data_IF_399373639910
#
_entry.id   IF_399373639910
#
_cell.length_a   1.000
_cell.length_b   1.000
_cell.length_c   1.000
_cell.angle_alpha   90.00
_cell.angle_beta   90.00
_cell.angle_gamma   90.00
#
_symmetry.space_group_name_H-M   'P 1'
#
loop_
_entity.id
_entity.type
_entity.pdbx_description
1 polymer ?
#
# COMPACT_ATOMS: atom_id res chain seq x y z
N UNK A 1 51.21 -15.68 29.78
CA UNK A 1 51.47 -14.16 28.89
C UNK A 1 51.25 -12.65 29.12
N UNK A 2 50.39 -12.50 30.02
CA UNK A 2 49.24 -11.33 30.14
C UNK A 2 50.13 -10.72 31.51
N UNK A 3 50.96 -11.49 32.19
CA UNK A 3 52.05 -11.25 33.37
C UNK A 3 52.84 -10.01 33.48
N UNK A 4 53.16 -9.49 31.89
CA UNK A 4 54.21 -8.55 31.59
C UNK A 4 53.83 -7.28 30.97
N UNK A 5 52.78 -7.46 31.23
CA UNK A 5 52.09 -5.95 30.30
C UNK A 5 52.17 -4.61 31.70
N UNK A 6 52.01 -3.40 31.00
CA UNK A 6 52.05 -2.15 32.07
C UNK A 6 50.67 -2.33 32.43
N UNK A 7 49.63 -1.73 33.48
CA UNK A 7 48.51 -0.95 32.94
C UNK A 7 48.01 -0.62 32.18
N UNK A 8 48.65 0.41 31.12
CA UNK A 8 48.11 0.60 30.12
C UNK A 8 48.06 -0.05 29.10
N UNK A 9 49.27 -1.04 29.08
CA UNK A 9 49.40 -2.05 27.56
C UNK A 9 48.22 -3.06 27.93
N UNK A 10 47.87 -3.41 29.68
CA UNK A 10 46.52 -4.53 29.71
C UNK A 10 45.19 -3.63 29.71
N UNK A 11 45.00 -2.34 29.63
CA UNK A 11 44.09 -1.99 29.19
C UNK A 11 43.60 -1.72 27.53
N UNK A 12 44.91 -1.85 27.00
CA UNK A 12 44.71 -1.18 25.77
C UNK A 12 44.34 -2.79 25.01
N UNK A 13 44.75 -3.81 25.54
CA UNK A 13 44.78 -5.24 25.02
C UNK A 13 43.28 -5.79 25.54
N UNK A 14 42.78 -5.07 26.75
CA UNK A 14 41.41 -5.67 27.00
C UNK A 14 40.07 -4.75 26.36
N UNK A 15 40.49 -3.41 25.93
CA UNK A 15 39.82 -2.64 25.02
C UNK A 15 39.48 -2.94 23.88
N UNK A 16 40.41 -3.88 23.37
CA UNK A 16 40.82 -3.89 21.62
C UNK A 16 39.66 -4.74 20.78
N UNK A 17 39.30 -6.45 21.71
CA UNK A 17 38.13 -6.77 21.11
C UNK A 17 36.83 -6.10 21.40
N UNK A 18 36.78 -4.90 22.41
CA UNK A 18 35.20 -4.28 22.80
C UNK A 18 34.97 -3.10 21.00
N UNK A 19 36.26 -2.52 21.39
CA UNK A 19 36.78 -1.58 20.03
C UNK A 19 36.06 -2.19 18.86
N UNK A 20 37.14 -3.64 18.56
CA UNK A 20 36.50 -4.27 17.57
C UNK A 20 34.53 -4.69 17.58
N UNK A 21 34.18 -5.29 18.51
CA UNK A 21 32.91 -5.22 18.29
C UNK A 21 32.03 -4.24 18.56
N UNK A 22 32.01 -2.70 19.00
CA UNK A 22 31.64 -1.31 18.68
C UNK A 22 32.08 -1.15 17.05
N UNK A 23 33.10 -1.50 16.62
CA UNK A 23 33.31 -1.07 15.30
C UNK A 23 32.40 -2.28 14.26
N UNK A 24 32.50 -3.50 14.37
CA UNK A 24 31.78 -4.36 14.00
C UNK A 24 29.88 -3.64 14.16
N UNK A 25 29.59 -3.97 15.21
CA UNK A 25 28.14 -3.22 15.52
C UNK A 25 27.61 -1.49 14.47
N UNK A 26 28.47 -0.49 14.29
CA UNK A 26 28.36 0.13 13.72
C UNK A 26 28.67 0.32 12.17
N UNK A 27 29.82 -0.84 11.52
CA UNK A 27 29.82 -1.08 10.24
C UNK A 27 29.06 -2.57 9.54
N UNK A 28 28.86 -3.40 10.38
CA UNK A 28 27.72 -4.29 9.53
C UNK A 28 26.50 -3.87 9.27
N UNK A 29 25.83 -4.47 8.00
CA UNK A 29 25.02 -4.19 7.57
C UNK A 29 23.44 -4.86 8.21
N UNK A 30 22.71 -4.08 8.86
CA UNK A 30 21.97 -4.35 9.61
C UNK A 30 20.72 -5.10 9.23
N UNK A 31 19.54 -6.25 9.48
CA UNK A 31 18.86 -7.00 9.00
C UNK A 31 17.41 -5.98 8.78
N UNK A 32 17.63 -4.68 8.97
CA UNK A 32 16.20 -4.02 8.63
C UNK A 32 16.10 -3.63 7.34
N UNK A 33 14.78 -2.96 7.18
CA UNK A 33 14.67 -2.08 5.83
C UNK A 33 13.79 -1.20 5.86
N UNK A 34 14.30 0.36 5.52
CA UNK A 34 13.90 1.45 5.32
C UNK A 34 12.27 1.75 4.58
N UNK A 35 11.04 1.51 5.05
CA UNK A 35 9.83 2.09 4.18
C UNK A 35 9.68 3.71 3.71
N UNK A 36 9.13 4.10 3.00
CA UNK A 36 8.37 5.52 2.83
C UNK A 36 7.77 5.40 2.00
N UNK A 37 6.39 6.69 1.97
CA UNK A 37 5.67 6.86 1.18
C UNK A 37 6.10 6.44 -0.43
N UNK A 38 5.19 5.82 -0.51
CA UNK A 38 5.62 5.23 -2.47
C UNK A 38 4.31 6.31 -3.07
N UNK A 39 4.55 6.08 -4.66
CA UNK A 39 3.70 6.83 -5.46
C UNK A 39 2.07 6.57 -5.35
N UNK A 40 1.33 7.38 -5.94
CA UNK A 40 -0.21 6.94 -5.96
C UNK A 40 -0.56 7.16 -7.10
N UNK A 41 -1.58 6.35 -7.70
CA UNK A 41 -1.78 5.84 -9.20
C UNK A 41 -3.48 5.69 -8.78
N UNK A 42 -3.66 6.93 -9.89
CA UNK A 42 -5.48 6.96 -10.39
C UNK A 42 -5.83 5.88 -10.88
N UNK A 43 -6.57 4.70 -10.63
CA UNK A 43 -7.55 3.71 -11.51
C UNK A 43 -8.22 4.24 -12.39
N UNK A 44 -8.90 5.72 -12.39
CA UNK A 44 -9.97 5.39 -13.33
C UNK A 44 -9.33 6.34 -14.40
N UNK A 45 -8.25 6.83 -14.32
CA UNK A 45 -7.52 7.08 -15.46
C UNK A 45 -6.59 6.76 -16.41
N UNK A 46 -5.28 7.56 -16.86
CA UNK A 46 -4.53 6.72 -17.21
C UNK A 46 -3.24 6.69 -16.04
N UNK A 47 -2.26 5.50 -16.51
CA UNK A 47 -1.16 5.59 -16.04
C UNK A 47 0.12 5.23 -16.98
N UNK A 48 1.35 6.31 -17.49
CA UNK A 48 2.00 6.12 -18.49
C UNK A 48 1.32 6.40 -19.84
N UNK A 49 0.29 6.84 -19.70
CA UNK A 49 -0.41 6.94 -21.16
C UNK A 49 -1.38 5.98 -21.71
N UNK A 50 -1.58 4.41 -20.70
CA UNK A 50 -2.10 3.65 -20.49
C UNK A 50 -3.52 3.78 -20.17
N UNK A 51 -4.89 3.12 -20.43
CA UNK A 51 -5.75 3.34 -19.32
C UNK A 51 -5.63 1.81 -18.60
N UNK A 52 -5.73 2.52 -17.04
CA UNK A 52 -5.71 1.61 -16.27
C UNK A 52 -6.53 0.68 -16.21
N UNK A 53 -8.19 0.54 -16.79
CA UNK A 53 -8.98 -0.24 -16.94
C UNK A 53 -9.65 0.31 -17.76
N UNK A 54 -9.49 -0.73 -18.76
CA UNK A 54 -9.98 -1.00 -20.04
C UNK A 54 -11.78 -2.15 -20.02
N UNK A 55 -12.78 -1.60 -20.26
CA UNK A 55 -13.54 -2.30 -20.12
C UNK A 55 -13.89 -2.97 -21.74
N UNK A 56 -14.75 -3.72 -22.10
CA UNK A 56 -15.34 -4.16 -23.60
C UNK A 56 -16.32 -5.21 -23.38
N UNK A 57 -17.78 -5.26 -24.14
CA UNK A 57 -18.79 -5.66 -24.32
C UNK A 57 -19.83 -5.42 -23.10
N UNK A 58 -19.77 -3.78 -22.74
CA UNK A 58 -20.75 -2.98 -21.60
C UNK A 58 -20.10 -1.41 -21.97
N UNK A 59 -20.85 -0.80 -22.10
CA UNK A 59 -20.76 0.40 -22.34
C UNK A 59 -20.21 1.67 -20.56
N UNK A 60 -19.31 2.06 -21.01
CA UNK A 60 -18.94 2.95 -20.09
C UNK A 60 -18.97 4.59 -19.38
N UNK A 61 -19.21 4.66 -18.85
CA UNK A 61 -19.27 6.14 -18.24
C UNK A 61 -18.10 6.68 -17.83
N UNK A 62 -18.06 8.23 -18.43
CA UNK A 62 -17.07 9.23 -17.77
C UNK A 62 -17.24 9.26 -16.23
N UNK A 63 -15.59 9.57 -15.58
CA UNK A 63 -15.95 9.69 -14.59
C UNK A 63 -15.01 10.91 -14.29
N UNK A 64 -15.34 12.12 -13.07
CA UNK A 64 -15.25 13.25 -13.24
C UNK A 64 -13.92 12.82 -11.82
N UNK A 65 -13.87 12.38 -10.77
CA UNK A 65 -13.19 12.27 -9.62
C UNK A 65 -12.18 11.30 -10.10
N UNK A 66 -11.40 10.69 -8.59
CA UNK A 66 -10.21 9.87 -8.95
C UNK A 66 -10.26 9.00 -7.26
N UNK A 67 -10.13 7.63 -7.73
CA UNK A 67 -9.91 6.78 -6.79
C UNK A 67 -8.30 6.46 -7.23
N UNK A 68 -7.52 6.63 -6.52
CA UNK A 68 -6.24 6.83 -5.95
C UNK A 68 -5.99 5.38 -5.31
N UNK A 69 -5.01 4.34 -6.02
CA UNK A 69 -4.30 3.05 -5.01
C UNK A 69 -3.38 4.51 -4.45
N UNK A 70 -2.45 3.01 -3.09
CA UNK A 70 -1.06 3.92 -2.71
C UNK A 70 -0.41 3.13 -2.22
N UNK A 71 1.03 3.11 -2.70
CA UNK A 71 2.00 2.35 -2.42
C UNK A 71 3.32 2.46 -1.54
N UNK A 72 3.67 1.93 -1.26
CA UNK A 72 5.15 2.04 -0.40
C UNK A 72 6.50 1.73 -1.08
N UNK A 73 7.31 1.96 -0.98
CA UNK A 73 8.50 2.09 -1.53
C UNK A 73 9.73 1.32 -0.20
N UNK A 74 10.52 0.49 -0.03
CA UNK A 74 11.09 -0.28 0.87
C UNK A 74 12.69 -0.41 0.00
N UNK A 75 13.80 0.05 0.95
CA UNK A 75 15.57 -0.47 0.55
C UNK A 75 15.20 -1.89 0.04
N UNK A 76 15.79 -1.70 -1.19
CA UNK A 76 16.25 -2.96 -2.18
C UNK A 76 16.31 -4.34 -1.44
N UNK A 77 16.68 -5.48 -1.78
CA UNK A 77 16.73 -6.47 -1.06
C UNK A 77 18.49 -6.69 -0.52
N UNK A 78 19.19 -6.09 -1.43
CA UNK A 78 21.17 -5.87 -1.25
C UNK A 78 21.19 -4.56 -0.59
N UNK A 79 20.36 -3.66 -0.11
CA UNK A 79 20.70 -2.41 0.47
C UNK A 79 21.55 -2.23 1.45
N UNK A 80 22.77 -2.21 2.16
CA UNK A 80 22.53 -2.03 3.67
C UNK A 80 22.39 -0.56 4.41
N UNK A 81 21.63 -0.91 5.07
CA UNK A 81 20.90 -0.65 6.38
C UNK A 81 22.37 -0.44 7.65
N UNK A 82 22.48 0.84 7.55
CA UNK A 82 23.43 1.00 8.61
C UNK A 82 22.83 1.29 10.71
N UNK A 83 22.96 0.91 11.11
CA UNK A 83 22.83 1.89 12.55
C UNK A 83 22.84 2.97 12.60
N UNK A 84 23.40 4.40 11.67
CA UNK A 84 23.10 5.15 11.38
C UNK A 84 21.61 5.71 10.97
N UNK A 85 21.13 4.73 9.85
CA UNK A 85 20.03 4.71 9.07
C UNK A 85 18.51 4.63 10.14
N UNK A 86 18.97 3.79 11.01
CA UNK A 86 17.95 2.64 11.55
C UNK A 86 17.50 4.08 12.79
N UNK A 87 18.66 4.90 13.67
CA UNK A 87 18.49 5.22 14.72
C UNK A 87 17.62 7.14 14.28
N UNK A 88 18.38 7.25 12.85
CA UNK A 88 18.00 8.77 12.16
C UNK A 88 16.40 8.39 11.50
N UNK A 89 16.17 6.96 11.03
CA UNK A 89 14.77 6.87 10.10
C UNK A 89 13.74 6.50 11.62
N UNK A 90 14.25 6.06 13.18
CA UNK A 90 13.34 5.56 13.76
C UNK A 90 12.56 7.07 14.47
N UNK A 91 12.87 8.52 14.33
CA UNK A 91 12.48 9.71 14.85
C UNK A 91 11.52 10.49 13.70
N UNK A 92 11.57 9.47 12.59
CA UNK A 92 10.99 10.23 11.19
C UNK A 92 9.80 9.69 11.17
N UNK A 93 8.50 10.58 10.66
CA UNK A 93 7.25 10.06 10.67
C UNK A 93 6.60 9.63 9.03
N UNK A 94 7.82 10.43 8.65
CA UNK A 94 7.56 9.99 6.72
C UNK A 94 8.47 8.59 6.65
N UNK A 95 9.09 8.17 7.42
CA UNK A 95 9.54 6.53 7.25
C UNK A 95 9.38 4.91 8.29
N UNK A 96 9.95 4.19 7.89
CA UNK A 96 9.30 3.44 8.99
C UNK A 96 10.55 2.12 8.43
N UNK A 97 11.05 1.91 9.76
CA UNK A 97 12.30 1.00 9.74
C UNK A 97 11.53 -0.59 10.28
N UNK A 98 11.61 -1.36 9.49
CA UNK A 98 11.01 -2.90 9.43
C UNK A 98 11.91 -4.05 9.59
N UNK A 99 11.70 -5.01 9.84
CA UNK A 99 12.67 -5.98 9.88
C UNK A 99 12.69 -6.72 8.21
N UNK A 100 13.58 -6.96 8.05
CA UNK A 100 13.82 -7.57 6.17
C UNK A 100 13.50 -8.65 5.82
N UNK A 101 12.96 -9.60 6.45
CA UNK A 101 11.87 -10.50 6.55
C UNK A 101 10.39 -10.39 6.61
N UNK A 102 9.83 -9.27 7.68
CA UNK A 102 8.48 -8.74 7.34
C UNK A 102 8.17 -7.99 5.91
N UNK A 103 9.15 -7.34 5.48
CA UNK A 103 8.91 -6.68 4.47
C UNK A 103 8.98 -7.55 2.80
N UNK A 104 10.11 -8.60 3.15
CA UNK A 104 10.36 -9.88 2.05
C UNK A 104 10.09 -11.24 2.54
N UNK A 105 8.88 -11.48 2.33
CA UNK A 105 8.98 -12.99 3.44
C UNK A 105 9.44 -14.06 2.56
N UNK A 106 9.13 -13.69 0.93
CA UNK A 106 9.50 -14.92 -0.19
C UNK A 106 10.39 -14.29 -0.68
N UNK A 107 11.67 -14.87 -0.92
CA UNK A 107 12.63 -14.61 -2.25
C UNK A 107 13.73 -14.11 -1.29
N UNK A 108 14.86 -14.79 -1.92
CA UNK A 108 16.42 -14.67 -1.54
C UNK A 108 16.31 -13.52 -2.70
N UNK A 109 15.75 -13.15 -4.12
CA UNK A 109 16.97 -12.46 -4.96
C UNK A 109 15.91 -11.71 -4.94
N UNK A 110 16.15 -10.21 -6.15
CA UNK A 110 15.26 -9.47 -6.53
C UNK A 110 14.32 -10.21 -7.85
N UNK A 111 14.80 -10.99 -8.67
CA UNK A 111 14.27 -11.79 -9.80
C UNK A 111 13.23 -12.52 -9.61
N UNK A 112 13.28 -13.28 -8.07
CA UNK A 112 12.30 -14.16 -7.14
C UNK A 112 11.44 -13.45 -6.74
N UNK A 113 11.42 -12.14 -5.89
CA UNK A 113 10.71 -11.09 -5.74
C UNK A 113 9.83 -10.67 -6.64
N UNK A 114 10.60 -9.98 -7.62
CA UNK A 114 9.55 -9.53 -8.90
C UNK A 114 8.40 -10.54 -9.79
N UNK A 115 8.95 -11.90 -9.67
CA UNK A 115 7.87 -12.47 -10.33
C UNK A 115 7.20 -12.67 -9.46
N UNK A 116 7.07 -12.90 -8.07
CA UNK A 116 6.19 -13.42 -7.24
C UNK A 116 5.46 -11.80 -6.95
N UNK A 117 5.65 -10.93 -6.66
CA UNK A 117 4.76 -9.54 -6.79
C UNK A 117 3.87 -10.22 -8.18
N UNK A 118 4.38 -9.70 -9.38
CA UNK A 118 3.54 -10.21 -10.43
C UNK A 118 2.69 -10.99 -10.55
N UNK A 119 2.73 -12.35 -9.98
CA UNK A 119 2.21 -13.16 -9.81
C UNK A 119 0.72 -12.85 -8.52
N UNK A 120 1.25 -12.04 -7.31
CA UNK A 120 0.06 -11.68 -6.84
C UNK A 120 -0.51 -10.94 -7.17
N UNK A 121 0.28 -9.87 -7.95
CA UNK A 121 -0.76 -8.65 -9.17
C UNK A 121 -1.65 -9.22 -10.13
N UNK A 122 -1.52 -10.20 -10.85
CA UNK A 122 -2.28 -10.73 -11.51
C UNK A 122 -3.11 -11.69 -11.17
N UNK A 123 -2.74 -12.14 -9.66
CA UNK A 123 -4.39 -12.59 -9.01
C UNK A 123 -5.27 -11.91 -8.39
N UNK A 124 -4.44 -10.73 -7.95
CA UNK A 124 -5.54 -9.67 -7.15
C UNK A 124 -6.12 -8.99 -8.26
N UNK A 125 -5.55 -8.88 -9.65
CA UNK A 125 -6.31 -8.24 -10.49
C UNK A 125 -7.68 -8.91 -10.86
N UNK A 126 -7.37 -10.40 -10.95
CA UNK A 126 -8.64 -11.26 -11.52
C UNK A 126 -9.30 -11.39 -10.13
N UNK A 127 -8.89 -11.41 -9.01
CA UNK A 127 -9.61 -11.25 -7.91
C UNK A 127 -10.83 -10.29 -7.75
N UNK A 128 -10.59 -8.70 -8.16
CA UNK A 128 -11.07 -7.64 -8.70
C UNK A 128 -12.00 -7.70 -9.11
N UNK A 129 -11.84 -8.13 -10.56
CA UNK A 129 -12.43 -8.56 -11.80
C UNK A 129 -13.88 -9.10 -11.38
N UNK A 130 -13.41 -10.58 -10.85
CA UNK A 130 -14.47 -11.02 -10.03
C UNK A 130 -15.30 -10.63 -9.15
N UNK A 131 -14.85 -9.93 -8.28
CA UNK A 131 -15.75 -9.49 -7.32
C UNK A 131 -16.84 -8.47 -7.47
N UNK A 132 -16.22 -7.11 -8.47
CA UNK A 132 -16.85 -6.16 -9.56
C UNK A 132 -18.08 -6.61 -10.17
N UNK A 133 -17.66 -8.00 -11.26
CA UNK A 133 -18.26 -8.40 -12.19
C UNK A 133 -19.92 -8.95 -11.30
N UNK A 134 -19.68 -9.73 -10.97
CA UNK A 134 -20.25 -10.46 -9.57
C UNK A 134 -21.36 -9.20 -8.54
N UNK A 135 -20.66 -8.22 -8.18
CA UNK A 135 -20.90 -6.96 -7.46
C UNK A 135 -22.05 -6.31 -8.42
N UNK A 136 -22.04 -6.63 -9.42
CA UNK A 136 -23.10 -5.78 -10.94
C UNK A 136 -23.93 -6.92 -11.14
N UNK A 137 -23.68 -8.07 -11.33
CA UNK A 137 -24.38 -9.10 -11.57
C UNK A 137 -24.15 -9.19 -12.86
N UNK A 138 -22.88 -9.25 -13.64
CA UNK A 138 -22.53 -9.49 -14.65
C UNK A 138 -21.53 -10.69 -15.06
N UNK A 139 -22.03 -11.15 -16.49
CA UNK A 139 -21.07 -12.46 -16.84
C UNK A 139 -19.56 -11.74 -17.60
N UNK A 140 -18.71 -12.89 -16.92
CA UNK A 140 -17.50 -12.23 -17.58
C UNK A 140 -17.01 -12.74 -19.09
N UNK A 141 -18.13 -13.64 -19.55
CA UNK A 141 -18.47 -14.33 -21.16
C UNK A 141 -18.90 -12.94 -21.67
N UNK A 142 -19.50 -11.97 -21.07
CA UNK A 142 -20.16 -10.72 -21.74
C UNK A 142 -19.22 -9.85 -21.78
N UNK A 143 -18.94 -9.35 -20.73
CA UNK A 143 -17.97 -8.00 -20.51
C UNK A 143 -16.75 -8.68 -19.59
N UNK A 144 -15.62 -8.16 -20.66
CA UNK A 144 -14.53 -8.27 -20.28
C UNK A 144 -13.58 -6.94 -20.01
N UNK A 145 -12.51 -7.16 -18.28
CA UNK A 145 -11.81 -6.22 -17.89
C UNK A 145 -10.84 -6.24 -17.94
N UNK A 146 -9.60 -5.54 -18.45
CA UNK A 146 -8.74 -5.64 -18.26
C UNK A 146 -8.23 -4.47 -17.78
N UNK A 147 -6.84 -4.94 -16.68
CA UNK A 147 -6.26 -4.08 -15.67
C UNK A 147 -5.03 -4.10 -16.48
N UNK A 148 -4.09 -2.73 -16.15
CA UNK A 148 -2.89 -2.31 -16.65
C UNK A 148 -2.27 -1.30 -15.50
N UNK A 149 -1.14 -1.60 -14.87
CA UNK A 149 -0.41 -0.77 -14.20
C UNK A 149 0.76 -1.10 -13.95
N UNK A 150 1.66 -0.08 -14.98
CA UNK A 150 3.16 0.03 -14.55
C UNK A 150 3.70 0.34 -13.12
N UNK A 151 4.72 -1.28 -13.13
CA UNK A 151 5.51 -0.42 -11.76
C UNK A 151 4.80 -0.37 -10.12
N UNK A 152 4.23 -1.31 -10.25
CA UNK A 152 3.21 -1.47 -8.92
C UNK A 152 3.05 -2.86 -8.46
N UNK A 153 4.00 -3.05 -7.49
CA UNK A 153 3.68 -4.69 -7.21
C UNK A 153 3.04 -4.75 -5.39
N UNK A 154 2.37 -6.48 -5.83
CA UNK A 154 1.28 -6.68 -4.78
C UNK A 154 0.39 -6.46 -4.48
N UNK A 155 -0.97 -7.29 -3.68
CA UNK A 155 -2.53 -6.92 -3.98
C UNK A 155 -2.83 -5.96 -3.30
N UNK A 156 -2.25 -5.42 -3.11
CA UNK A 156 -2.73 -4.05 -2.01
C UNK A 156 -4.23 -3.11 -2.66
N UNK A 157 -4.05 -3.13 -3.76
CA UNK A 157 -5.10 -1.95 -4.92
C UNK A 157 -6.26 -3.06 -4.84
N UNK A 158 -6.62 -4.11 -4.70
CA UNK A 158 -7.70 -5.28 -5.54
C UNK A 158 -8.75 -4.20 -5.07
N UNK A 159 -8.92 -3.71 -4.28
CA UNK A 159 -10.47 -3.10 -3.76
C UNK A 159 -10.35 -1.67 -4.48
N UNK A 160 -9.07 -1.39 -4.44
CA UNK A 160 -9.64 0.46 -5.48
C UNK A 160 -9.46 -0.25 -7.19
N UNK A 161 -8.95 -1.33 -7.50
CA UNK A 161 -9.36 -1.86 -8.85
C UNK A 161 -11.07 -2.26 -8.81
N UNK A 162 -10.98 -2.93 -8.07
CA UNK A 162 -13.07 -3.38 -7.81
C UNK A 162 -13.62 -2.37 -7.96
N UNK A 163 -13.59 -0.84 -6.95
CA UNK A 163 -14.48 0.35 -6.89
C UNK A 163 -14.25 1.27 -8.80
N UNK A 164 -13.26 1.08 -9.10
CA UNK A 164 -12.52 1.60 -10.38
C UNK A 164 -13.54 0.64 -11.74
N UNK A 165 -14.19 -0.25 -11.78
CA UNK A 165 -14.45 -1.19 -12.56
C UNK A 165 -16.16 -0.53 -12.54
N UNK A 166 -16.38 -0.73 -11.30
CA UNK A 166 -17.74 -0.32 -10.29
C UNK A 166 -18.20 0.65 -11.02
N UNK A 167 -17.41 1.92 -10.89
CA UNK A 167 -17.55 3.07 -11.27
C UNK A 167 -17.31 3.23 -12.42
N UNK A 168 -16.53 2.74 -13.47
CA UNK A 168 -16.96 2.78 -14.92
C UNK A 168 -18.02 2.12 -15.50
N UNK A 169 -18.47 1.35 -14.79
CA UNK A 169 -19.64 0.29 -15.23
C UNK A 169 -21.48 0.72 -14.94
N UNK A 170 -21.32 1.34 -13.91
CA UNK A 170 -22.52 1.73 -13.04
C UNK A 170 -22.62 3.03 -11.65
N UNK A 171 -21.20 3.48 -11.89
CA UNK A 171 -21.14 4.46 -10.87
C UNK A 171 -21.75 3.91 -9.89
N UNK A 172 -22.42 5.21 -8.76
CA UNK A 172 -23.20 5.43 -7.80
C UNK A 172 -24.43 4.53 -7.91
N UNK A 173 -25.13 3.82 -8.93
CA UNK A 173 -25.99 3.19 -9.56
C UNK A 173 -27.28 4.30 -9.50
N UNK A 174 -27.32 5.73 -9.58
CA UNK A 174 -27.88 6.85 -9.71
C UNK A 174 -28.27 7.58 -11.10
N UNK A 175 -26.96 7.05 -11.38
CA UNK A 175 -26.27 7.66 -12.80
C UNK A 175 -25.13 8.95 -12.47
N UNK A 176 -24.72 8.88 -11.32
CA UNK A 176 -23.45 9.41 -10.59
C UNK A 176 -22.33 8.80 -10.85
N UNK A 177 -20.75 9.76 -10.37
CA UNK A 177 -19.75 8.80 -9.49
C UNK A 177 -20.04 8.49 -8.39
N UNK A 178 -19.16 7.41 -8.70
CA UNK A 178 -19.19 6.91 -7.03
C UNK A 178 -18.48 7.40 -6.35
N UNK A 179 -17.48 8.38 -6.76
CA UNK A 179 -16.41 9.66 -6.02
C UNK A 179 -16.85 10.76 -5.89
N UNK A 180 -18.23 10.85 -6.11
CA UNK A 180 -18.66 12.44 -6.25
C UNK A 180 -17.77 13.33 -6.94
N UNK A 181 -17.32 13.05 -7.47
CA UNK A 181 -15.89 14.26 -7.99
C UNK A 181 -14.60 14.44 -7.40
N UNK A 182 -15.03 13.72 -6.15
CA UNK A 182 -13.49 13.72 -4.89
C UNK A 182 -12.83 13.35 -5.44
N UNK A 183 -11.24 13.61 -4.90
CA UNK A 183 -9.82 12.69 -5.19
C UNK A 183 -10.05 11.60 -3.54
N UNK A 184 -10.56 10.44 -3.97
CA UNK A 184 -10.44 9.34 -3.23
C UNK A 184 -9.41 8.44 -3.13
N UNK A 185 -8.51 8.30 -2.04
CA UNK A 185 -7.68 7.28 -2.28
C UNK A 185 -7.52 5.99 -1.03
N UNK A 186 -6.83 5.20 -1.17
CA UNK A 186 -7.20 3.79 -0.28
C UNK A 186 -6.44 2.78 -0.59
N UNK A 187 -6.20 1.45 0.82
CA UNK A 187 -5.82 0.43 0.33
C UNK A 187 -6.78 -0.71 0.72
N UNK A 188 -6.25 -1.91 0.57
CA UNK A 188 -6.72 -2.90 0.69
C UNK A 188 -7.02 -4.54 -0.61
N UNK A 189 -6.60 -5.37 -0.16
CA UNK A 189 -6.79 -6.74 -0.88
C UNK A 189 -8.52 -6.47 -1.18
N UNK A 190 -8.65 -7.79 -1.75
CA UNK A 190 -9.99 -8.22 -1.85
C UNK A 190 -10.42 -9.34 -2.44
N UNK A 191 -11.11 -10.41 -1.96
CA UNK A 191 -11.43 -11.82 -2.32
C UNK A 191 -12.36 -11.75 -3.66
N UNK A 192 -12.83 -12.77 -4.60
CA UNK A 192 -13.99 -12.79 -5.37
C UNK A 192 -15.33 -12.68 -4.89
N UNK A 193 -15.11 -12.77 -3.31
CA UNK A 193 -16.38 -12.47 -2.28
C UNK A 193 -16.82 -11.49 -2.08
N UNK A 194 -15.86 -10.34 -2.40
CA UNK A 194 -16.13 -9.04 -2.11
C UNK A 194 -15.61 -8.74 -0.60
N UNK A 195 -14.81 -9.75 -0.14
CA UNK A 195 -14.22 -9.55 1.39
C UNK A 195 -13.07 -8.53 1.01
N UNK A 196 -12.77 -7.61 2.25
CA UNK A 196 -11.78 -6.93 2.00
C UNK A 196 -10.54 -7.31 3.05
N UNK A 197 -9.38 -7.43 2.82
CA UNK A 197 -8.41 -8.29 3.55
C UNK A 197 -7.20 -7.21 3.83
N UNK A 198 -6.48 -7.34 5.00
CA UNK A 198 -5.83 -6.58 5.72
C UNK A 198 -4.50 -6.09 4.84
N UNK A 199 -3.87 -4.99 4.75
CA UNK A 199 -2.50 -4.81 4.35
C UNK A 199 -1.36 -4.15 5.16
N UNK A 200 0.27 -3.99 4.67
CA UNK A 200 0.99 -3.15 5.58
C UNK A 200 1.61 -2.26 4.92
N UNK A 201 1.50 -0.90 6.18
CA UNK A 201 2.00 0.29 5.61
C UNK A 201 1.55 1.33 5.85
N UNK A 202 0.23 1.02 6.38
CA UNK A 202 -1.12 2.38 6.46
C UNK A 202 -0.63 3.15 6.69
N UNK A 203 0.41 3.88 7.43
CA UNK A 203 0.61 5.22 8.10
C UNK A 203 1.57 5.80 6.96
N UNK A 204 2.46 4.92 5.96
CA UNK A 204 3.15 5.37 5.04
C UNK A 204 2.20 5.34 3.75
N UNK A 205 1.17 4.98 3.72
CA UNK A 205 -0.18 5.30 2.32
C UNK A 205 -0.84 6.39 2.48
N UNK A 206 -1.35 6.71 3.69
CA UNK A 206 -2.22 7.83 4.53
C UNK A 206 -1.18 8.99 3.97
N UNK A 207 -0.59 8.97 4.18
CA UNK A 207 0.96 9.95 4.00
C UNK A 207 0.70 10.05 2.48
N UNK A 208 1.20 9.67 1.51
CA UNK A 208 1.02 9.29 0.06
C UNK A 208 -0.23 9.66 -0.60
N UNK A 209 -1.29 9.26 0.23
CA UNK A 209 -2.59 9.50 -0.49
C UNK A 209 -2.75 11.38 -0.31
N UNK A 210 -2.46 11.46 1.23
CA UNK A 210 -2.78 12.97 1.05
C UNK A 210 -1.31 14.12 0.35
N UNK A 211 -0.45 13.73 0.79
CA UNK A 211 0.51 14.20 -0.76
C UNK A 211 -0.19 14.96 -2.01
N UNK A 212 -0.56 13.10 -2.61
CA UNK A 212 -1.25 13.17 -3.77
C UNK A 212 -2.79 13.65 -3.86
N UNK A 213 -3.10 14.79 -3.05
CA UNK A 213 -4.76 15.34 -2.69
C UNK A 213 -5.92 14.71 -2.64
N UNK A 214 -5.73 13.32 -1.94
CA UNK A 214 -6.99 12.64 -1.23
C UNK A 214 -6.96 13.41 -0.13
N UNK A 215 -8.51 13.13 -0.15
CA UNK A 215 -9.42 13.92 1.26
C UNK A 215 -10.11 12.85 2.15
N UNK A 216 -10.47 11.30 1.19
CA UNK A 216 -11.12 10.26 2.06
C UNK A 216 -9.75 9.07 1.74
N UNK A 217 -9.84 8.26 2.27
CA UNK A 217 -9.31 7.03 2.56
C UNK A 217 -9.57 6.20 3.17
N UNK A 218 -9.73 5.23 2.11
CA UNK A 218 -10.31 3.69 2.67
C UNK A 218 -9.44 2.91 2.62
N UNK A 219 -9.64 2.35 4.31
CA UNK A 219 -8.93 1.55 4.79
C UNK A 219 -9.43 -0.05 5.31
N UNK A 220 -8.96 -0.89 5.79
CA UNK A 220 -9.31 -2.70 5.88
C UNK A 220 -9.83 -1.85 7.44
N UNK A 221 -10.76 -2.14 8.17
CA UNK A 221 -11.07 -1.79 9.44
C UNK A 221 -9.86 -2.45 10.21
N UNK A 222 -9.53 -3.51 9.94
CA UNK A 222 -8.36 -3.78 11.04
C UNK A 222 -6.93 -3.06 11.18
N UNK A 223 -7.08 -2.49 10.02
CA UNK A 223 -5.48 -1.48 10.14
C UNK A 223 -6.18 0.25 10.38
N UNK A 224 -7.18 0.47 11.17
CA UNK A 224 -7.68 1.71 11.58
C UNK A 224 -6.50 2.47 12.63
N UNK A 225 -6.06 1.17 13.26
CA UNK A 225 -5.19 1.95 14.48
C UNK A 225 -3.95 2.68 13.73
N UNK A 226 -3.57 1.93 13.09
CA UNK A 226 -1.83 1.89 12.18
C UNK A 226 -2.28 3.42 11.48
N UNK A 227 -3.11 3.21 10.73
CA UNK A 227 -3.53 4.52 9.99
C UNK A 227 -3.96 5.69 10.93
N UNK A 228 -4.39 5.74 11.85
CA UNK A 228 -4.32 6.41 12.86
C UNK A 228 -3.26 7.63 13.52
N UNK A 229 -2.48 6.37 13.58
CA UNK A 229 -0.82 6.46 14.47
C UNK A 229 -0.35 7.69 13.45
N UNK A 230 -0.28 8.23 12.63
CA UNK A 230 0.41 8.72 11.65
C UNK A 230 -0.78 9.64 10.76
N UNK A 231 -1.55 9.73 11.27
CA UNK A 231 -3.02 10.76 10.35
C UNK A 231 -2.60 11.88 9.68
N UNK A 232 -2.77 12.08 8.36
CA UNK A 232 -2.21 13.45 7.81
C UNK A 232 -3.00 14.53 7.87
N UNK A 233 -3.33 15.51 8.58
CA UNK A 233 -4.28 16.56 8.64
C UNK A 233 -5.27 16.54 7.12
N UNK A 234 -6.52 16.71 7.53
CA UNK A 234 -7.48 16.85 6.39
C UNK A 234 -7.51 15.41 5.57
N UNK A 235 -7.40 14.59 6.13
CA UNK A 235 -7.67 13.21 5.76
C UNK A 235 -8.73 12.25 6.45
N UNK A 236 -9.75 12.52 6.23
CA UNK A 236 -10.95 11.20 6.53
C UNK A 236 -10.29 9.75 6.25
N UNK A 237 -10.32 8.79 7.17
CA UNK A 237 -10.00 7.78 7.14
C UNK A 237 -11.47 6.80 7.23
N UNK A 238 -12.21 5.89 6.13
CA UNK A 238 -12.89 5.28 6.03
C UNK A 238 -12.70 3.86 6.24
N UNK A 239 -13.48 3.08 7.23
CA UNK A 239 -13.12 1.61 7.18
C UNK A 239 -13.81 0.89 6.74
N UNK A 240 -13.12 0.31 5.96
CA UNK A 240 -14.16 -1.75 5.04
C UNK A 240 -13.75 -2.26 5.49
N UNK A 241 -14.76 -3.39 5.34
CA UNK A 241 -14.54 -5.00 5.68
C UNK A 241 -15.25 -5.62 4.39
N UNK A 242 -15.96 -5.22 3.08
CA UNK A 242 -16.55 -5.54 2.25
C UNK A 242 -16.66 -4.48 1.11
N UNK A 243 -16.63 -4.79 0.06
CA UNK A 243 -17.00 -4.15 -1.22
C UNK A 243 -18.30 -3.53 -1.04
N UNK A 244 -19.56 -4.05 -0.45
CA UNK A 244 -20.64 -3.45 -0.60
C UNK A 244 -20.35 -2.80 0.68
N UNK A 245 -19.88 -2.32 1.68
CA UNK A 245 -19.55 -1.48 2.26
C UNK A 245 -19.04 -0.19 1.80
N UNK A 246 -17.86 -0.57 1.24
CA UNK A 246 -17.45 0.48 0.78
C UNK A 246 -18.02 1.13 -0.38
N UNK A 247 -18.46 0.52 -1.27
CA UNK A 247 -19.18 1.42 -2.23
C UNK A 247 -20.56 2.13 -1.30
N UNK A 248 -20.98 1.73 -0.35
CA UNK A 248 -22.53 2.30 0.00
C UNK A 248 -21.35 4.01 1.27
N UNK A 249 -20.24 3.22 1.63
CA UNK A 249 -19.58 4.98 2.07
C UNK A 249 -19.49 5.57 1.07
N UNK A 250 -19.21 4.93 0.41
CA UNK A 250 -18.93 6.61 -1.00
C UNK A 250 -19.83 6.83 -1.61
N UNK A 251 -21.21 6.35 -1.74
CA UNK A 251 -22.31 7.04 -1.89
C UNK A 251 -22.75 7.66 -1.07
N UNK A 252 -22.67 7.23 -0.15
CA UNK A 252 -22.77 7.79 1.66
C UNK A 252 -22.56 9.40 1.33
N UNK A 253 -20.92 9.33 1.23
CA UNK A 253 -20.05 10.03 1.12
C UNK A 253 -20.53 11.28 0.28
N UNK A 254 -20.65 11.09 -1.02
CA UNK A 254 -21.60 11.69 -2.67
C UNK A 254 -22.73 12.45 -1.71
N UNK A 255 -23.75 11.41 -1.35
CA UNK A 255 -24.72 12.55 -1.21
C UNK A 255 -25.29 13.00 0.15
N UNK A 256 -23.98 13.49 0.80
CA UNK A 256 -23.79 14.47 2.27
C UNK A 256 -24.57 13.67 3.09
N UNK A 257 -24.48 12.57 3.36
CA UNK A 257 -25.04 11.93 4.54
C UNK A 257 -23.83 11.61 5.73
N UNK A 258 -24.47 11.90 6.78
CA UNK A 258 -23.57 12.15 8.43
C UNK A 258 -22.90 10.63 8.75
N UNK A 259 -23.84 9.71 7.89
CA UNK A 259 -23.48 8.21 8.48
C UNK A 259 -22.19 7.45 7.67
N UNK A 260 -21.23 8.18 7.33
CA UNK A 260 -20.01 7.79 6.69
C UNK A 260 -19.27 7.21 8.13
N UNK A 261 -18.90 5.76 8.43
CA UNK A 261 -18.73 5.57 9.24
C UNK A 261 -16.69 5.79 9.50
N UNK A 262 -16.45 6.06 10.44
CA UNK A 262 -14.78 6.44 10.48
C UNK A 262 -13.99 6.07 10.98
N UNK A 263 -12.52 5.60 11.25
CA UNK A 263 -11.92 5.07 12.24
C UNK A 263 -11.73 6.00 13.11
#
# INVERSE_FOLDING_TARGET
MLSRLSRPQAVAVCALPVVALLATAVFAPLPFSVAQPGMTANVLGKNQGTEVITVSGAPTRNTSGQLRMTTIVATGPDARVSLRDVIGNWFRTDRAVMPRDAVYPSGDTVKEIEKHNQEQMRQSQDAATQAALKYLDLSADKVRVQLKLADVGGPSAGLLFTLGIIDKLNGDGSGGDLTGGRTIAGTGTIDAAGKVGAVGGVALKTQAARRDGATVFLVPKAECSDAKAELPKGLRLVPVTTLKGAVNSLVALEKGKDSVPSC
#
